data_IF_860908830836
#
_entry.id   IF_860908830836
#
_cell.length_a   1.000
_cell.length_b   1.000
_cell.length_c   1.000
_cell.angle_alpha   90.00
_cell.angle_beta   90.00
_cell.angle_gamma   90.00
#
_symmetry.space_group_name_H-M   'P 1'
#
loop_
_entity.id
_entity.type
_entity.pdbx_description
1 polymer ?
#
# COMPACT_ATOMS: atom_id res chain seq x y z
N UNK A 1 -2.53 1.96 0.77
CA UNK A 1 -1.09 1.72 0.04
C UNK A 1 -1.18 2.28 -1.46
N UNK A 2 -1.96 1.36 -2.88
CA UNK A 2 -1.99 1.37 -4.07
C UNK A 2 -2.66 2.99 -4.45
N UNK A 3 -3.59 2.86 -3.62
CA UNK A 3 -4.84 4.09 -3.80
C UNK A 3 -3.64 5.37 -3.79
N UNK A 4 -2.89 5.83 -2.81
CA UNK A 4 -2.05 6.76 -1.78
C UNK A 4 -1.20 6.68 -3.21
N UNK A 5 -0.12 5.80 -3.43
CA UNK A 5 0.33 6.12 -4.72
C UNK A 5 0.00 6.46 -5.97
N UNK A 6 -1.10 6.20 -6.18
CA UNK A 6 -1.79 6.94 -7.35
C UNK A 6 -2.39 8.47 -7.16
N UNK A 7 -2.62 8.49 -5.91
CA UNK A 7 -3.11 10.15 -5.41
C UNK A 7 -2.02 10.89 -5.51
N UNK A 8 -1.03 10.41 -5.15
CA UNK A 8 0.25 11.15 -5.39
C UNK A 8 0.64 10.91 -6.61
N UNK A 9 1.06 10.45 -7.66
CA UNK A 9 0.90 10.31 -9.36
C UNK A 9 0.61 11.62 -9.94
N UNK A 10 -1.14 11.34 -9.73
CA UNK A 10 -1.86 12.53 -10.27
C UNK A 10 -1.57 13.38 -9.28
N UNK A 11 -1.34 13.95 -8.67
CA UNK A 11 -0.78 15.40 -7.71
C UNK A 11 -0.01 15.87 -8.22
N UNK A 12 1.56 15.02 -8.29
CA UNK A 12 2.55 15.39 -9.27
C UNK A 12 1.97 15.82 -10.61
N UNK A 13 1.16 15.13 -11.25
CA UNK A 13 1.00 15.75 -12.83
C UNK A 13 0.13 16.70 -12.80
N UNK A 14 -0.46 16.91 -11.74
CA UNK A 14 -2.26 18.25 -12.19
C UNK A 14 -1.49 19.19 -10.55
N UNK A 15 -0.62 19.51 -10.30
CA UNK A 15 -0.24 20.19 -9.06
C UNK A 15 -1.43 21.40 -9.00
N UNK A 16 -1.57 22.08 -9.56
CA UNK A 16 -2.82 23.41 -10.12
C UNK A 16 -4.34 22.77 -9.60
N UNK A 17 -4.68 21.45 -9.40
CA UNK A 17 -6.17 20.50 -9.49
C UNK A 17 -6.08 20.48 -7.90
N UNK A 18 -4.93 19.77 -7.23
CA UNK A 18 -5.16 19.60 -6.07
C UNK A 18 -4.64 19.71 -5.08
N UNK A 19 -5.88 20.40 -4.00
CA UNK A 19 -5.65 21.57 -2.90
C UNK A 19 -4.94 20.90 -1.62
N UNK A 20 -5.40 19.54 -1.89
CA UNK A 20 -4.19 18.51 -0.42
C UNK A 20 -4.32 17.24 -0.55
N UNK A 21 -3.08 16.62 -0.22
CA UNK A 21 -3.81 14.86 -0.10
C UNK A 21 -3.71 14.41 1.65
N UNK A 22 -4.45 13.51 1.46
CA UNK A 22 -4.94 12.12 2.69
C UNK A 22 -4.07 11.31 2.15
N UNK A 23 -2.96 10.92 2.73
CA UNK A 23 -2.14 9.15 2.27
C UNK A 23 -2.08 8.07 3.20
N UNK A 24 -3.22 7.35 3.13
CA UNK A 24 -3.08 6.22 4.20
C UNK A 24 -2.15 5.05 3.95
N UNK A 25 -1.26 4.92 4.61
CA UNK A 25 0.34 4.41 4.27
C UNK A 25 0.90 4.16 3.00
N UNK A 26 0.81 5.73 2.44
CA UNK A 26 1.91 5.39 1.38
C UNK A 26 3.28 4.72 1.10
N UNK A 27 3.34 4.41 -0.16
CA UNK A 27 4.56 4.02 -0.85
C UNK A 27 4.94 5.05 -2.07
N UNK A 28 6.13 4.99 -1.93
CA UNK A 28 6.79 5.78 -2.98
C UNK A 28 7.99 5.34 -3.82
N UNK A 29 8.91 4.21 -3.27
CA UNK A 29 10.22 3.81 -4.03
C UNK A 29 9.52 2.64 -4.60
N UNK A 30 10.10 2.86 -5.79
CA UNK A 30 10.14 0.91 -6.64
C UNK A 30 9.97 -0.21 -6.03
N UNK A 31 9.49 -0.95 -6.45
CA UNK A 31 9.51 -2.57 -5.63
C UNK A 31 11.15 -3.18 -5.28
N UNK A 32 11.41 -3.23 -3.90
CA UNK A 32 12.91 -3.93 -3.72
C UNK A 32 13.26 -4.99 -4.60
N UNK A 33 14.80 -5.48 -4.69
CA UNK A 33 14.49 -7.09 -4.96
C UNK A 33 14.19 -8.23 -4.40
N UNK A 34 14.61 -8.24 -3.32
CA UNK A 34 13.06 -9.08 -2.53
C UNK A 34 10.91 -9.36 -2.55
N UNK A 35 11.21 -7.82 -2.59
CA UNK A 35 9.41 -7.48 -3.12
C UNK A 35 9.24 -8.34 -4.83
N UNK A 36 10.38 -7.59 -5.53
CA UNK A 36 10.07 -8.35 -6.78
C UNK A 36 10.27 -9.90 -7.29
N UNK A 37 10.63 -10.42 -6.29
CA UNK A 37 11.02 -11.54 -6.37
C UNK A 37 9.69 -12.35 -5.79
N UNK A 38 8.98 -11.93 -4.76
CA UNK A 38 7.85 -12.13 -4.02
C UNK A 38 6.66 -11.94 -5.34
N UNK A 39 6.81 -11.38 -5.55
CA UNK A 39 5.96 -10.99 -6.56
C UNK A 39 5.66 -11.65 -7.98
N UNK A 40 7.04 -11.66 -8.07
CA UNK A 40 7.30 -12.95 -9.38
C UNK A 40 6.54 -14.00 -8.96
N UNK A 41 6.57 -14.47 -7.60
CA UNK A 41 6.16 -15.99 -7.39
C UNK A 41 4.90 -15.84 -6.95
N UNK A 42 3.94 -14.65 -6.74
CA UNK A 42 2.93 -14.68 -6.45
C UNK A 42 2.12 -14.13 -7.88
N UNK A 43 2.70 -13.83 -8.89
CA UNK A 43 1.95 -14.02 -10.25
C UNK A 43 1.90 -15.08 -10.86
N UNK A 44 3.13 -16.29 -10.66
CA UNK A 44 3.51 -17.22 -10.97
C UNK A 44 2.62 -18.27 -10.75
N UNK A 45 2.38 -17.96 -9.51
CA UNK A 45 0.94 -18.81 -8.57
C UNK A 45 -0.26 -18.37 -9.21
N UNK A 46 -0.55 -17.20 -9.69
CA UNK A 46 -1.89 -16.77 -9.88
C UNK A 46 -2.07 -17.16 -11.34
N UNK A 47 -0.99 -17.48 -12.04
CA UNK A 47 -1.00 -17.86 -13.66
C UNK A 47 -1.64 -19.35 -13.64
N UNK A 48 -0.76 -19.98 -12.66
CA UNK A 48 -1.05 -21.32 -12.59
C UNK A 48 -2.26 -22.07 -11.33
N UNK A 49 -2.27 -21.40 -10.20
CA UNK A 49 -4.02 -21.89 -9.68
C UNK A 49 -4.63 -20.68 -9.63
N UNK A 50 -5.07 -19.72 -10.31
CA UNK A 50 -6.37 -18.55 -10.30
C UNK A 50 -6.39 -17.99 -8.96
N UNK A 51 -7.62 -17.37 -8.87
CA UNK A 51 -7.81 -16.79 -8.09
C UNK A 51 -8.61 -18.01 -6.61
N UNK A 52 -7.58 -19.03 -6.81
CA UNK A 52 -7.89 -19.93 -5.28
C UNK A 52 -7.28 -19.57 -3.97
N UNK A 53 -7.61 -19.70 -3.33
CA UNK A 53 -7.85 -19.41 -1.58
C UNK A 53 -6.27 -19.30 -1.05
N UNK A 54 -5.31 -19.46 -1.89
CA UNK A 54 -4.09 -19.51 -1.82
C UNK A 54 -3.84 -17.69 -2.04
N UNK A 55 -4.32 -16.98 -2.48
CA UNK A 55 -4.03 -15.88 -2.92
C UNK A 55 -4.29 -15.27 -2.20
N UNK A 56 -5.75 -15.17 -1.68
CA UNK A 56 -6.38 -14.42 -0.85
C UNK A 56 -5.72 -13.97 0.85
N UNK A 57 -4.93 -15.61 1.22
CA UNK A 57 -4.07 -15.37 2.14
C UNK A 57 -2.72 -14.81 1.64
N UNK A 58 -2.09 -14.79 0.33
CA UNK A 58 -0.89 -14.21 0.25
C UNK A 58 -1.22 -12.40 -0.73
N UNK A 59 -2.12 -12.04 -0.34
CA UNK A 59 -2.93 -10.71 -0.18
C UNK A 59 -2.69 -10.13 0.62
N UNK A 60 -3.68 -10.87 1.47
CA UNK A 60 -3.74 -11.01 3.58
C UNK A 60 -2.08 -10.60 3.87
N UNK A 61 -1.39 -11.86 3.21
CA UNK A 61 0.17 -11.37 3.27
C UNK A 61 0.68 -10.20 3.60
N UNK A 62 0.21 -9.95 2.54
CA UNK A 62 0.90 -8.35 1.12
C UNK A 62 0.34 -7.13 2.14
N UNK A 63 -1.08 -6.85 2.73
CA UNK A 63 -1.47 -6.19 3.04
C UNK A 63 -1.39 -5.68 4.83
N UNK A 64 -1.35 -7.02 5.67
CA UNK A 64 -1.58 -6.87 6.86
C UNK A 64 0.26 -7.82 7.33
N UNK A 65 0.42 -7.19 8.10
CA UNK A 65 1.95 -7.76 9.38
C UNK A 65 1.93 -9.21 9.46
N UNK A 66 3.39 -9.31 9.85
CA UNK A 66 3.05 -11.54 10.38
C UNK A 66 2.63 -10.93 11.69
N UNK A 67 2.76 -10.11 12.58
CA UNK A 67 2.14 -10.24 13.63
C UNK A 67 1.24 -9.76 14.20
N UNK A 68 -0.23 -9.38 13.21
CA UNK A 68 -1.13 -9.24 13.08
C UNK A 68 -1.77 -10.81 13.26
N UNK A 69 -1.23 -11.97 12.26
CA UNK A 69 -1.43 -13.03 11.96
C UNK A 69 -1.42 -13.87 13.14
N UNK A 70 -0.15 -13.94 14.44
CA UNK A 70 -0.60 -14.62 15.35
C UNK A 70 -0.82 -14.23 16.47
N UNK A 71 -1.72 -13.32 16.22
CA UNK A 71 -2.78 -13.01 17.50
C UNK A 71 -3.98 -13.27 17.45
N UNK A 72 -4.09 -14.72 17.51
CA UNK A 72 -5.18 -15.69 17.29
C UNK A 72 -6.32 -15.77 18.64
N UNK A 73 -6.37 -14.33 18.83
CA UNK A 73 -7.41 -13.74 19.84
C UNK A 73 -7.87 -12.75 19.90
N UNK A 74 -8.90 -12.22 19.26
CA UNK A 74 -9.90 -11.29 19.00
C UNK A 74 -9.73 -10.06 18.10
N UNK A 75 -10.87 -9.62 17.87
CA UNK A 75 -11.25 -8.59 16.77
C UNK A 75 -10.40 -8.24 15.57
N UNK A 76 -9.20 -8.33 15.44
CA UNK A 76 -8.15 -8.46 14.53
C UNK A 76 -8.85 -9.66 13.14
N UNK A 77 -9.26 -10.71 13.95
CA UNK A 77 -10.08 -12.31 12.84
C UNK A 77 -11.00 -11.47 11.98
N UNK A 78 -11.98 -10.90 12.67
CA UNK A 78 -12.89 -10.35 12.29
C UNK A 78 -12.97 -9.44 11.14
N UNK A 79 -11.94 -8.42 11.13
CA UNK A 79 -11.21 -7.33 9.67
C UNK A 79 -10.76 -8.81 8.68
N UNK A 80 -10.11 -9.39 9.25
CA UNK A 80 -9.51 -10.22 7.97
C UNK A 80 -10.35 -11.14 7.48
N UNK A 81 -11.33 -11.75 8.09
CA UNK A 81 -12.82 -12.40 7.68
C UNK A 81 -13.33 -11.40 6.57
N UNK A 82 -13.87 -10.01 7.04
CA UNK A 82 -14.63 -9.55 6.42
C UNK A 82 -13.64 -8.93 5.01
N UNK A 83 -12.36 -8.62 5.11
CA UNK A 83 -11.79 -8.56 3.66
C UNK A 83 -11.57 -9.61 3.23
N UNK A 84 -11.66 -10.92 3.67
CA UNK A 84 -11.78 -11.83 2.27
C UNK A 84 -13.19 -12.24 2.15
N UNK A 85 -14.15 -11.56 2.75
CA UNK A 85 -15.68 -11.86 2.26
C UNK A 85 -15.10 -10.21 1.42
N UNK A 86 -15.29 -9.81 1.19
CA UNK A 86 -14.66 -8.01 0.15
C UNK A 86 -13.98 -8.78 -0.95
N UNK A 87 -12.79 -9.50 -0.88
CA UNK A 87 -12.04 -10.37 -1.95
C UNK A 87 -12.82 -11.33 -3.11
N UNK A 88 -13.78 -12.20 -2.18
CA UNK A 88 -14.92 -13.04 -2.82
C UNK A 88 -15.71 -12.16 -3.63
N UNK A 89 -16.31 -10.81 -3.53
CA UNK A 89 -16.95 -10.51 -4.49
C UNK A 89 -16.35 -10.01 -5.54
N UNK A 90 -15.08 -9.62 -5.69
CA UNK A 90 -14.55 -9.24 -6.39
C UNK A 90 -13.58 -10.17 -7.93
N UNK A 91 -14.13 -9.54 -9.74
CA UNK A 91 -13.55 -10.60 -10.21
C UNK A 91 -12.10 -10.70 -10.01
N UNK A 92 -12.08 -11.61 -9.66
CA UNK A 92 -9.96 -12.05 -10.01
C UNK A 92 -9.30 -11.66 -11.07
N UNK A 93 -9.98 -11.70 -12.19
CA UNK A 93 -8.42 -11.09 -12.99
C UNK A 93 -8.11 -9.71 -13.09
N UNK A 94 -8.96 -9.12 -12.46
CA UNK A 94 -9.00 -7.48 -12.44
C UNK A 94 -8.31 -7.50 -10.93
N UNK A 95 -8.26 -8.01 -10.00
CA UNK A 95 -7.39 -7.92 -8.73
C UNK A 95 -5.97 -8.32 -9.17
N UNK A 96 -5.88 -9.53 -10.10
CA UNK A 96 -4.62 -9.60 -10.72
C UNK A 96 -4.20 -8.46 -11.86
N UNK A 97 -4.64 -7.99 -12.42
CA UNK A 97 -3.96 -6.76 -12.97
C UNK A 97 -4.00 -5.41 -12.42
N UNK A 98 -4.46 -5.31 -11.21
CA UNK A 98 -4.07 -4.14 -10.74
C UNK A 98 -3.20 -4.70 -9.80
N UNK A 99 -3.09 -5.95 -9.04
CA UNK A 99 -1.50 -6.11 -8.80
C UNK A 99 -0.44 -6.04 -9.13
N UNK A 100 -0.98 -6.45 -10.63
CA UNK A 100 0.59 -6.57 -11.73
C UNK A 100 1.45 -5.00 -11.69
N UNK A 101 -0.02 -3.92 -12.16
CA UNK A 101 0.49 -2.46 -12.20
C UNK A 101 0.94 -2.14 -10.84
N UNK A 102 0.54 -2.17 -9.90
CA UNK A 102 1.21 -1.99 -8.64
C UNK A 102 2.76 -2.49 -8.41
N UNK A 103 2.98 -3.66 -8.62
CA UNK A 103 4.34 -4.23 -8.85
C UNK A 103 5.24 -3.71 -9.73
N UNK A 104 4.42 -2.85 -10.98
CA UNK A 104 5.19 -2.20 -11.87
C UNK A 104 5.59 -0.46 -11.59
N UNK A 105 5.34 -0.08 -10.27
CA UNK A 105 5.42 0.97 -9.95
C UNK A 105 6.84 1.43 -10.03
N UNK A 106 7.14 2.55 -10.58
CA UNK A 106 7.82 3.50 -10.49
C UNK A 106 8.36 4.06 -9.38
N UNK A 107 9.86 4.72 -8.85
CA UNK A 107 10.10 5.59 -7.89
C UNK A 107 9.68 7.14 -8.13
N UNK A 108 8.67 7.64 -6.99
CA UNK A 108 8.48 8.50 -6.98
C UNK A 108 8.83 9.86 -6.72
N UNK A 109 9.96 9.55 -5.60
CA UNK A 109 11.33 10.19 -4.16
C UNK A 109 11.20 11.35 -5.45
N UNK A 110 12.02 11.56 -6.60
CA UNK A 110 12.66 12.81 -6.66
C UNK A 110 11.26 13.83 -7.34
N UNK A 111 10.40 13.53 -7.79
CA UNK A 111 9.10 14.00 -7.99
C UNK A 111 8.47 14.85 -6.44
N UNK A 112 8.35 14.53 -5.47
CA UNK A 112 7.91 14.42 -4.20
C UNK A 112 8.19 15.72 -3.53
N UNK A 113 9.86 16.01 -4.13
CA UNK A 113 10.83 17.46 -3.55
C UNK A 113 9.91 18.12 -4.32
N UNK A 114 9.23 18.30 -5.03
CA UNK A 114 8.80 19.36 -6.42
C UNK A 114 7.13 19.48 -5.59
N UNK A 115 6.43 18.74 -4.96
CA UNK A 115 5.04 18.63 -4.64
C UNK A 115 4.60 19.88 -3.59
N UNK A 116 3.73 20.44 -4.08
CA UNK A 116 3.56 21.90 -4.40
C UNK A 116 2.26 21.84 -2.90
N UNK A 117 1.18 20.47 -2.65
CA UNK A 117 0.24 20.51 -1.99
C UNK A 117 0.50 20.24 -0.72
N UNK A 118 -0.36 20.65 -0.06
CA UNK A 118 -0.62 20.11 1.46
C UNK A 118 -0.60 18.99 1.72
N UNK A 119 0.12 18.06 2.08
CA UNK A 119 -0.06 16.27 2.16
C UNK A 119 -0.15 16.07 3.65
N UNK A 120 -1.07 14.78 4.56
CA UNK A 120 -1.08 14.87 5.68
C UNK A 120 -0.78 13.08 4.98
N UNK A 121 0.07 12.67 6.05
CA UNK A 121 0.24 11.25 5.90
C UNK A 121 -0.14 10.23 7.05
N UNK A 122 -0.59 9.31 6.92
CA UNK A 122 -1.28 8.33 8.08
C UNK A 122 -0.81 7.32 8.13
N UNK A 123 0.00 6.62 8.86
CA UNK A 123 0.20 5.47 9.01
C UNK A 123 0.25 4.76 10.74
N UNK A 124 -0.35 3.48 10.69
CA UNK A 124 -0.15 2.73 11.65
C UNK A 124 1.31 2.48 12.30
N UNK A 125 1.50 2.21 13.46
CA UNK A 125 3.17 2.14 14.17
C UNK A 125 3.37 0.63 13.79
N UNK A 126 2.50 -0.47 13.91
CA UNK A 126 2.86 -1.82 13.37
C UNK A 126 2.97 -2.35 12.12
N UNK A 127 2.45 -1.04 11.32
CA UNK A 127 2.64 -1.27 9.34
C UNK A 127 3.68 -1.79 9.11
N UNK A 128 3.81 -2.52 8.31
CA UNK A 128 4.75 -3.29 7.01
C UNK A 128 5.23 -1.94 6.42
N UNK A 129 4.70 -0.51 6.07
CA UNK A 129 4.88 0.59 5.46
C UNK A 129 5.08 1.91 6.46
N UNK A 130 5.27 1.86 7.47
CA UNK A 130 5.91 3.12 8.35
C UNK A 130 7.10 3.42 7.71
N UNK A 131 8.08 2.76 7.53
CA UNK A 131 9.51 2.99 7.31
C UNK A 131 9.70 3.67 5.48
N UNK A 132 8.44 3.58 4.86
CA UNK A 132 8.04 4.20 3.31
C UNK A 132 7.69 5.28 3.52
N UNK A 133 6.51 5.46 4.79
CA UNK A 133 5.40 6.12 5.23
C UNK A 133 6.52 8.12 5.61
N UNK A 134 7.27 7.05 6.15
CA UNK A 134 8.63 8.16 7.03
C UNK A 134 9.18 8.71 6.28
N UNK A 135 9.74 7.84 5.29
CA UNK A 135 11.10 8.25 4.42
C UNK A 135 10.27 9.38 2.83
N UNK A 136 8.95 9.07 3.01
CA UNK A 136 8.32 9.52 2.24
C UNK A 136 7.90 11.18 2.85
N UNK A 137 7.57 11.16 3.91
CA UNK A 137 7.39 12.40 4.37
C UNK A 137 8.84 13.27 4.75
N UNK A 138 9.62 12.38 4.45
CA UNK A 138 11.29 13.46 5.30
C UNK A 138 11.37 14.19 3.25
N UNK A 139 10.95 13.54 2.77
CA UNK A 139 11.01 14.14 1.33
C UNK A 139 9.95 14.94 0.87
N UNK A 140 8.55 15.20 1.24
CA UNK A 140 7.75 16.19 0.81
C UNK A 140 7.82 17.16 1.51
N UNK A 141 8.92 17.70 2.22
CA UNK A 141 9.17 18.80 3.18
C UNK A 141 8.49 19.21 4.17
N UNK A 142 9.05 19.69 5.18
CA UNK A 142 8.36 19.81 6.63
C UNK A 142 7.16 20.66 6.84
N UNK A 143 7.31 21.45 5.77
CA UNK A 143 6.35 22.88 5.75
C UNK A 143 4.83 22.09 5.03
N UNK A 144 4.58 21.21 3.68
CA UNK A 144 3.99 20.70 3.42
C UNK A 144 3.20 19.71 3.29
N UNK A 145 4.37 18.71 4.48
CA UNK A 145 3.75 17.40 4.66
C UNK A 145 3.94 17.48 6.43
N UNK A 146 2.84 16.91 6.94
CA UNK A 146 2.14 16.40 8.36
C UNK A 146 2.11 14.80 8.29
N UNK A 147 2.71 14.16 9.23
CA UNK A 147 3.05 12.86 9.68
C UNK A 147 2.26 12.79 11.00
N UNK A 148 1.54 11.51 10.78
CA UNK A 148 0.49 10.91 12.01
C UNK A 148 0.73 9.49 11.90
N UNK A 149 1.52 9.17 12.98
CA UNK A 149 1.72 7.59 13.43
C UNK A 149 0.66 7.17 14.38
N UNK A 150 0.01 6.44 13.99
CA UNK A 150 -1.08 5.80 15.28
C UNK A 150 -1.38 4.76 15.94
N UNK A 151 -1.08 4.81 17.07
CA UNK A 151 -0.53 3.56 17.78
C UNK A 151 -1.85 2.85 18.20
N UNK A 152 -1.91 1.45 18.02
CA UNK A 152 -3.79 0.41 18.44
C UNK A 152 -3.24 0.17 20.17
N UNK A 153 -3.04 0.89 20.99
CA UNK A 153 -3.39 0.40 22.25
C UNK A 153 -4.70 -0.54 22.65
#
# INVERSE_FOLDING_TARGET
MAGAYILTLFAMKYQELVLGLILVSPICKAPSWTEWFYNKVLMNLLYFYGMCGILKECLLQRYFSKEIRCSVQGTEADIIEACRRVLDERQGLNVMRFLQAINERYDLTEGLENLQCRTLIFVGESSQFRDESVYMSTKMGKKTCALVEHAVH
#
